data_IF_504416890246
#
_entry.id   IF_504416890246
#
_cell.length_a   1.000
_cell.length_b   1.000
_cell.length_c   1.000
_cell.angle_alpha   90.00
_cell.angle_beta   90.00
_cell.angle_gamma   90.00
#
_symmetry.space_group_name_H-M   'P 1'
#
loop_
_entity.id
_entity.type
_entity.pdbx_description
1 polymer ?
#
# COMPACT_ATOMS: atom_id res chain seq x y z
N UNK A 1 -13.37 -1.88 30.10
CA UNK A 1 -12.77 -3.00 29.90
C UNK A 1 -12.12 -3.42 28.17
N UNK A 2 -11.00 -3.22 28.03
CA UNK A 2 -10.44 -3.66 26.93
C UNK A 2 -10.71 -4.80 26.31
N UNK A 3 -11.17 -4.86 25.51
CA UNK A 3 -11.43 -6.57 24.59
C UNK A 3 -10.14 -7.30 24.79
N UNK A 4 -9.66 -7.87 25.30
CA UNK A 4 -8.54 -8.84 24.90
C UNK A 4 -8.49 -9.21 23.62
N UNK A 5 -9.40 -9.74 22.81
CA UNK A 5 -9.25 -10.11 21.70
C UNK A 5 -8.68 -8.94 20.66
N UNK A 6 -9.33 -8.01 20.53
CA UNK A 6 -8.63 -6.70 20.27
C UNK A 6 -7.63 -6.13 20.21
N UNK A 7 -7.01 -6.81 21.75
CA UNK A 7 -5.70 -6.85 21.09
C UNK A 7 -5.03 -7.77 21.12
N UNK A 8 -5.56 -9.00 20.67
CA UNK A 8 -4.38 -10.16 19.85
C UNK A 8 -4.90 -9.92 18.27
N UNK A 9 -6.03 -9.25 18.21
CA UNK A 9 -6.18 -9.18 16.66
C UNK A 9 -6.79 -7.83 16.18
N UNK A 10 -6.44 -6.94 16.90
CA UNK A 10 -6.05 -5.90 16.78
C UNK A 10 -5.58 -5.05 15.40
N UNK A 11 -5.64 -3.95 14.87
CA UNK A 11 -4.93 -3.22 13.84
C UNK A 11 -3.45 -3.80 13.91
N UNK A 12 -2.40 -3.99 12.87
CA UNK A 12 -1.23 -4.17 12.83
C UNK A 12 -0.90 -2.78 13.60
N UNK A 13 0.39 -3.12 14.49
CA UNK A 13 1.14 -2.07 15.14
C UNK A 13 2.37 -1.90 14.59
N UNK A 14 2.83 -0.87 13.16
CA UNK A 14 4.16 -0.83 12.69
C UNK A 14 5.04 0.60 13.32
N UNK A 15 4.76 0.61 15.02
CA UNK A 15 5.21 1.91 15.36
C UNK A 15 6.67 1.67 15.65
N UNK A 16 7.02 0.32 16.03
CA UNK A 16 8.52 0.28 15.95
C UNK A 16 9.10 -0.14 14.95
N UNK A 17 8.82 -0.26 13.55
CA UNK A 17 9.71 -0.34 12.09
C UNK A 17 9.36 0.77 11.63
N UNK A 18 8.94 2.35 11.77
CA UNK A 18 8.26 3.10 10.71
C UNK A 18 9.27 4.16 11.67
N UNK A 19 9.60 4.76 10.41
CA UNK A 19 10.53 6.44 10.19
C UNK A 19 9.82 7.20 9.00
N UNK A 20 10.35 8.43 9.36
CA UNK A 20 10.76 9.35 8.19
C UNK A 20 11.18 8.71 7.50
N UNK A 21 11.17 8.58 6.01
CA UNK A 21 12.13 8.52 4.97
C UNK A 21 11.38 8.84 3.93
N UNK A 22 12.50 9.22 2.59
CA UNK A 22 12.30 9.23 1.37
C UNK A 22 12.33 8.01 0.59
N UNK A 23 11.39 7.45 0.30
CA UNK A 23 11.59 6.07 -0.86
C UNK A 23 11.02 6.31 -2.30
N UNK A 24 12.03 5.65 -3.55
CA UNK A 24 11.98 6.25 -4.24
C UNK A 24 11.76 4.95 -5.51
N UNK A 25 11.24 4.87 -6.23
CA UNK A 25 10.64 3.25 -7.07
C UNK A 25 10.44 3.77 -8.49
N UNK A 26 11.92 2.93 -9.68
CA UNK A 26 10.79 3.10 -10.75
C UNK A 26 9.30 2.17 -11.03
N UNK A 27 8.59 3.37 -11.45
CA UNK A 27 7.21 2.65 -12.37
C UNK A 27 6.97 2.19 -13.49
N UNK A 28 6.55 1.70 -14.46
CA UNK A 28 5.57 1.57 -16.11
C UNK A 28 4.63 2.36 -15.91
N UNK A 29 4.57 2.76 -17.28
CA UNK A 29 3.10 3.86 -17.68
C UNK A 29 2.13 3.16 -17.25
N UNK A 30 2.06 1.69 -17.21
CA UNK A 30 0.23 1.39 -16.59
C UNK A 30 0.27 0.93 -15.54
N UNK A 31 1.37 1.38 -14.61
CA UNK A 31 1.53 1.85 -13.20
C UNK A 31 1.29 2.95 -12.82
N UNK A 32 1.94 4.02 -13.57
CA UNK A 32 1.55 5.28 -13.43
C UNK A 32 0.02 5.44 -13.33
N UNK A 33 -0.70 5.23 -14.53
CA UNK A 33 -1.94 5.21 -14.32
C UNK A 33 -2.90 4.74 -13.72
N UNK A 34 -2.59 3.34 -13.42
CA UNK A 34 -3.15 2.82 -12.00
C UNK A 34 -3.22 3.74 -11.14
N UNK A 35 -2.38 4.44 -10.57
CA UNK A 35 -2.40 5.26 -9.35
C UNK A 35 -2.80 6.06 -9.31
N UNK A 36 -2.74 6.93 -10.60
CA UNK A 36 -4.17 7.84 -10.98
C UNK A 36 -5.26 7.90 -11.34
N UNK A 37 -6.02 6.51 -11.47
CA UNK A 37 -7.07 6.02 -11.52
C UNK A 37 -7.64 6.01 -10.58
N UNK A 38 -6.75 5.09 -9.23
CA UNK A 38 -7.05 4.69 -7.96
C UNK A 38 -7.35 5.88 -7.32
N UNK A 39 -6.57 6.98 -7.50
CA UNK A 39 -6.89 8.63 -7.29
C UNK A 39 -7.67 9.01 -7.43
N UNK A 40 -8.88 9.08 -8.54
CA UNK A 40 -9.59 9.98 -9.47
C UNK A 40 -10.59 9.29 -9.10
N UNK A 41 -11.02 7.78 -9.05
CA UNK A 41 -12.02 7.22 -9.01
C UNK A 41 -12.00 6.28 -7.93
N UNK A 42 -11.17 6.06 -7.11
CA UNK A 42 -10.96 4.69 -6.18
C UNK A 42 -10.75 3.68 -6.58
N UNK A 43 -9.87 2.82 -5.39
CA UNK A 43 -9.46 1.47 -5.44
C UNK A 43 -10.69 0.20 -5.99
N UNK A 44 -11.60 0.69 -5.26
CA UNK A 44 -12.87 -0.63 -5.65
C UNK A 44 -13.64 -0.04 -6.52
N UNK A 45 -13.00 0.75 -7.77
CA UNK A 45 -13.78 0.76 -9.32
C UNK A 45 -12.71 0.42 -10.74
N UNK A 46 -11.12 -0.29 -9.67
CA UNK A 46 -10.32 -0.70 -10.62
C UNK A 46 -10.45 -2.07 -11.42
N UNK A 47 -10.25 -2.01 -12.21
CA UNK A 47 -10.38 -3.86 -13.03
C UNK A 47 -9.42 -4.32 -12.28
N UNK A 48 -9.19 -5.94 -12.44
CA UNK A 48 -8.07 -6.79 -12.14
C UNK A 48 -6.75 -5.98 -12.79
N UNK A 49 -6.86 -5.87 -13.94
CA UNK A 49 -4.94 -5.48 -14.06
C UNK A 49 -4.72 -4.28 -13.85
N UNK A 50 -5.26 -3.46 -13.43
CA UNK A 50 -5.09 -2.14 -13.32
C UNK A 50 -4.97 -2.01 -11.98
N UNK A 51 -5.49 -3.11 -10.77
CA UNK A 51 -5.52 -2.98 -9.30
C UNK A 51 -4.06 -4.17 -9.41
N UNK A 52 -4.06 -4.94 -10.25
CA UNK A 52 -2.73 -5.74 -10.12
C UNK A 52 -1.42 -4.67 -10.31
N UNK A 53 -1.64 -3.79 -11.29
CA UNK A 53 -0.69 -3.17 -11.32
C UNK A 53 -0.41 -2.07 -10.06
N UNK A 54 -1.39 -1.35 -9.59
CA UNK A 54 -1.76 -0.69 -8.02
C UNK A 54 -1.00 -1.54 -7.36
N UNK A 55 -0.81 -3.03 -6.97
CA UNK A 55 -0.12 -3.68 -6.12
C UNK A 55 1.13 -4.34 -6.02
N UNK A 56 1.05 -3.93 -7.50
CA UNK A 56 3.27 -3.80 -7.81
C UNK A 56 3.43 -2.67 -7.34
N UNK A 57 2.98 -1.47 -7.61
CA UNK A 57 3.82 -0.29 -7.31
C UNK A 57 3.57 -0.41 -5.65
N UNK A 58 2.74 -0.80 -4.83
CA UNK A 58 2.93 -0.62 -3.20
C UNK A 58 4.16 -1.62 -2.59
N UNK A 59 3.70 -3.14 -3.71
CA UNK A 59 4.97 -3.81 -3.80
C UNK A 59 6.10 -3.29 -3.17
N UNK A 60 6.57 -2.53 -4.66
CA UNK A 60 8.21 -1.90 -4.83
C UNK A 60 8.33 -0.71 -3.89
N UNK A 61 7.30 -0.12 -3.08
CA UNK A 61 7.64 0.77 -1.90
C UNK A 61 7.57 -0.17 -0.97
N UNK A 62 6.75 -0.80 -0.84
CA UNK A 62 7.08 -1.57 0.62
C UNK A 62 8.12 -2.64 0.69
N UNK A 63 9.07 -2.81 -0.29
CA UNK A 63 10.46 -3.67 -0.53
C UNK A 63 11.63 -2.35 -0.42
N UNK A 64 11.08 -1.35 -0.61
CA UNK A 64 12.75 0.13 -0.46
C UNK A 64 12.48 0.58 0.79
N UNK A 65 10.97 0.33 1.42
CA UNK A 65 10.66 1.15 2.80
C UNK A 65 11.28 0.12 4.01
N UNK A 66 10.88 -1.19 4.01
CA UNK A 66 11.02 -2.46 4.64
C UNK A 66 11.37 -3.40 4.01
N UNK A 67 12.88 -3.68 3.55
CA UNK A 67 12.87 -4.88 2.92
C UNK A 67 12.66 -6.04 4.02
#
# INVERSE_FOLDING_TARGET
MTDPLKALFGKPDYSHIVRDTTATISITAAEMAAVLEAYDRGIDTLDGTTRTALDSVISKLKDEVWP
#
